data_IF_090270279029
#
_entry.id   IF_090270279029
#
_cell.length_a   1.000
_cell.length_b   1.000
_cell.length_c   1.000
_cell.angle_alpha   90.00
_cell.angle_beta   90.00
_cell.angle_gamma   90.00
#
_symmetry.space_group_name_H-M   'P 1'
#
loop_
_entity.id
_entity.type
_entity.pdbx_description
1 polymer ?
#
# COMPACT_ATOMS: atom_id res chain seq x y z
N UNK A 1 -0.57 27.14 -36.99
CA UNK A 1 -1.72 26.64 -35.77
C UNK A 1 -1.37 25.30 -35.75
N UNK A 2 -0.98 24.32 -37.05
CA UNK A 2 -1.05 22.64 -36.89
C UNK A 2 0.50 22.69 -36.46
N UNK A 3 1.75 23.06 -36.98
CA UNK A 3 3.28 23.07 -36.13
C UNK A 3 2.78 23.05 -34.18
N UNK A 4 2.26 24.17 -34.35
CA UNK A 4 2.04 23.67 -32.59
C UNK A 4 1.66 22.90 -32.00
N UNK A 5 0.13 22.02 -32.66
CA UNK A 5 -0.65 21.20 -31.88
C UNK A 5 0.43 20.14 -32.29
N UNK A 6 1.49 19.59 -33.35
CA UNK A 6 2.14 18.80 -33.37
C UNK A 6 2.93 18.95 -32.20
N UNK A 7 3.73 20.06 -31.79
CA UNK A 7 4.59 20.63 -30.63
C UNK A 7 4.09 19.77 -29.17
N UNK A 8 2.52 20.24 -29.20
CA UNK A 8 1.76 19.90 -28.04
C UNK A 8 1.71 18.49 -28.02
N UNK A 9 1.46 17.56 -29.09
CA UNK A 9 1.39 16.16 -29.27
C UNK A 9 2.89 15.30 -28.61
N UNK A 10 3.76 15.97 -29.20
CA UNK A 10 5.27 15.66 -28.79
C UNK A 10 5.59 15.40 -27.15
N UNK A 11 4.95 16.78 -26.82
CA UNK A 11 5.00 17.05 -25.16
C UNK A 11 4.62 16.03 -24.47
N UNK A 12 3.13 15.92 -24.68
CA UNK A 12 2.19 15.23 -24.20
C UNK A 12 2.79 13.29 -24.08
N UNK A 13 3.13 13.33 -25.46
CA UNK A 13 3.46 11.70 -25.25
C UNK A 13 5.12 11.79 -24.46
N UNK A 14 5.70 12.61 -24.21
CA UNK A 14 7.00 12.58 -23.40
C UNK A 14 6.40 12.19 -22.07
N UNK A 15 5.44 13.53 -21.34
CA UNK A 15 5.11 13.44 -19.95
C UNK A 15 4.58 12.18 -19.59
N UNK A 16 3.53 11.91 -20.16
CA UNK A 16 2.37 10.69 -19.85
C UNK A 16 3.71 9.20 -19.40
N UNK A 17 4.00 9.13 -20.09
CA UNK A 17 5.22 7.76 -19.73
C UNK A 17 5.76 8.07 -18.21
N UNK A 18 6.23 9.33 -18.19
CA UNK A 18 7.14 9.51 -16.91
C UNK A 18 6.09 9.91 -15.84
N UNK A 19 4.61 10.31 -16.00
CA UNK A 19 3.85 10.44 -14.89
C UNK A 19 3.22 8.85 -14.74
N UNK A 20 3.03 8.11 -15.63
CA UNK A 20 2.69 6.72 -15.12
C UNK A 20 3.87 6.05 -14.01
N UNK A 21 4.86 5.82 -14.55
CA UNK A 21 6.03 5.44 -13.88
C UNK A 21 6.34 5.55 -12.47
N UNK A 22 6.43 7.32 -11.72
CA UNK A 22 6.43 7.94 -10.90
C UNK A 22 5.15 7.53 -10.03
N UNK A 23 3.76 7.11 -10.75
CA UNK A 23 2.46 6.76 -9.94
C UNK A 23 3.04 5.38 -9.30
N UNK A 24 3.43 4.54 -10.38
CA UNK A 24 3.79 3.15 -10.03
C UNK A 24 4.98 2.61 -9.08
N UNK A 25 5.80 3.99 -9.27
CA UNK A 25 6.20 3.79 -7.87
C UNK A 25 6.37 4.75 -6.52
N UNK A 26 5.19 5.59 -6.36
CA UNK A 26 4.35 5.99 -5.36
C UNK A 26 3.87 4.65 -4.76
N UNK A 27 2.83 4.26 -5.20
CA UNK A 27 2.27 2.89 -5.40
C UNK A 27 2.90 1.95 -4.59
N UNK A 28 4.31 1.40 -5.09
CA UNK A 28 4.78 0.24 -4.69
C UNK A 28 5.33 0.91 -3.10
N UNK A 29 5.76 2.11 -3.09
CA UNK A 29 6.38 2.83 -2.03
C UNK A 29 5.39 3.35 -1.03
N UNK A 30 4.30 3.74 -1.47
CA UNK A 30 3.26 3.22 -0.36
C UNK A 30 2.67 1.36 0.34
N UNK A 31 2.55 0.48 -0.62
CA UNK A 31 2.33 -0.32 -0.16
C UNK A 31 3.69 -0.97 0.87
N UNK A 32 5.17 -1.09 0.31
CA UNK A 32 5.98 -1.36 1.42
C UNK A 32 5.84 -0.82 2.47
N UNK A 33 5.06 0.65 2.38
CA UNK A 33 5.16 1.47 4.11
C UNK A 33 3.62 0.74 4.65
N UNK A 34 2.94 0.82 4.02
CA UNK A 34 1.74 0.09 4.73
C UNK A 34 1.45 -1.34 5.17
N UNK A 35 2.44 -2.09 4.63
CA UNK A 35 2.75 -3.47 5.06
C UNK A 35 4.19 -3.29 6.70
N UNK A 36 4.92 -2.49 6.64
CA UNK A 36 5.44 -1.61 7.83
C UNK A 36 4.60 -1.77 8.72
N UNK A 37 4.16 -0.54 8.99
CA UNK A 37 2.46 -0.18 9.64
C UNK A 37 1.62 -1.60 10.02
N UNK A 38 1.53 -2.37 8.88
CA UNK A 38 0.72 -3.55 9.74
C UNK A 38 1.61 -4.78 10.59
N UNK A 39 2.91 -4.27 10.42
CA UNK A 39 3.78 -5.69 11.42
C UNK A 39 4.32 -4.70 12.39
N UNK A 40 3.70 -3.43 12.49
CA UNK A 40 4.46 -2.72 13.71
C UNK A 40 3.04 -3.01 14.54
N UNK A 41 1.94 -3.14 14.02
CA UNK A 41 0.51 -3.41 14.87
C UNK A 41 0.54 -4.38 15.04
N UNK A 42 1.23 -5.65 14.38
CA UNK A 42 0.78 -7.02 15.22
C UNK A 42 2.00 -7.20 15.71
N UNK A 43 3.25 -6.55 16.02
CA UNK A 43 4.37 -6.63 16.72
C UNK A 43 3.69 -6.32 18.50
N UNK A 44 3.20 -5.30 18.02
CA UNK A 44 2.47 -4.43 19.41
C UNK A 44 1.17 -5.29 19.95
N UNK A 45 0.36 -6.24 18.98
CA UNK A 45 -0.67 -6.42 19.67
C UNK A 45 -0.28 -8.32 19.90
N UNK A 46 0.68 -8.93 19.41
CA UNK A 46 1.60 -9.67 20.16
C UNK A 46 2.22 -9.80 21.25
N UNK A 47 2.39 -8.44 21.50
CA UNK A 47 3.39 -8.42 22.79
C UNK A 47 2.66 -8.09 24.30
N UNK A 48 1.30 -7.49 23.68
CA UNK A 48 0.38 -7.12 24.83
C UNK A 48 0.01 -8.70 25.26
N UNK A 49 -0.65 -9.34 23.76
CA UNK A 49 -2.02 -10.36 23.99
C UNK A 49 -1.04 -11.71 24.35
N UNK A 50 0.10 -11.78 23.84
CA UNK A 50 0.78 -13.11 23.85
C UNK A 50 0.25 -14.51 23.31
N UNK A 51 -0.35 -13.70 22.21
CA UNK A 51 -0.77 -14.37 20.76
C UNK A 51 -0.52 -14.81 19.48
N UNK A 52 -0.18 -15.98 18.94
CA UNK A 52 0.39 -16.53 18.21
C UNK A 52 -0.12 -16.59 16.80
N UNK A 53 -1.48 -15.89 16.81
CA UNK A 53 -1.84 -16.58 15.44
C UNK A 53 -2.97 -14.79 15.37
N UNK A 54 -2.50 -13.77 14.66
CA UNK A 54 -2.51 -12.55 14.64
C UNK A 54 -2.76 -12.26 12.57
N UNK A 55 -4.67 -11.84 12.69
CA UNK A 55 -4.90 -11.36 11.86
C UNK A 55 -5.14 -10.15 11.81
N UNK A 56 -5.84 -9.72 10.16
CA UNK A 56 -6.45 -7.89 10.25
C UNK A 56 -7.51 -8.04 10.57
N UNK A 57 -7.86 -8.89 10.72
CA UNK A 57 -9.68 -8.87 11.47
C UNK A 57 -9.36 -8.68 13.04
N UNK A 58 -8.70 -9.69 13.58
CA UNK A 58 -8.27 -9.36 14.99
C UNK A 58 -7.26 -7.94 15.35
N UNK A 59 -6.57 -7.29 14.62
CA UNK A 59 -6.12 -6.18 14.54
C UNK A 59 -7.53 -5.11 14.39
N UNK A 60 -8.38 -5.16 13.78
CA UNK A 60 -9.42 -4.03 13.69
C UNK A 60 -10.12 -3.93 14.95
N UNK A 61 -10.52 -5.77 15.40
CA UNK A 61 -11.73 -5.98 16.37
C UNK A 61 -10.75 -5.34 17.59
N UNK A 62 -9.37 -5.19 17.64
CA UNK A 62 -8.59 -5.07 19.01
C UNK A 62 -8.04 -3.49 19.04
N UNK A 63 -8.58 -3.03 17.46
CA UNK A 63 -8.73 -1.65 17.75
C UNK A 63 -7.00 -0.90 17.15
N UNK A 64 -6.17 -2.14 17.03
CA UNK A 64 -4.55 -1.20 16.40
C UNK A 64 -4.78 -0.94 14.66
N UNK A 65 -5.92 -1.37 13.80
CA UNK A 65 -6.08 -1.11 12.77
C UNK A 65 -7.49 -0.54 12.67
N UNK A 66 -7.45 0.37 11.72
CA UNK A 66 -8.80 1.00 11.43
C UNK A 66 -9.31 0.37 9.81
N UNK A 67 -10.67 0.66 9.98
CA UNK A 67 -11.00 -0.08 8.51
C UNK A 67 -10.66 0.14 7.67
N UNK A 68 -10.24 1.49 7.55
CA UNK A 68 -9.41 2.58 6.34
C UNK A 68 -8.58 1.22 6.01
N UNK A 69 -7.33 1.54 7.05
CA UNK A 69 -6.25 0.78 6.97
C UNK A 69 -6.20 -0.94 6.33
N UNK A 70 -7.50 -1.48 7.17
CA UNK A 70 -7.70 -2.91 6.80
C UNK A 70 -8.22 -3.04 5.28
N UNK A 71 -8.99 -2.18 4.71
CA UNK A 71 -9.26 -1.88 3.20
C UNK A 71 -8.23 -1.68 2.23
N UNK A 72 -7.44 -0.88 2.71
CA UNK A 72 -6.49 -0.25 1.81
C UNK A 72 -5.29 -1.75 1.97
N UNK A 73 -4.98 -2.42 3.12
CA UNK A 73 -4.42 -3.70 3.27
C UNK A 73 -4.93 -4.75 1.79
N UNK A 74 -6.47 -4.66 2.12
CA UNK A 74 -6.66 -6.06 0.99
C UNK A 74 -6.94 -5.51 -0.36
N UNK A 75 -7.29 -3.63 -0.71
CA UNK A 75 -6.46 -3.11 -2.25
C UNK A 75 -5.21 -3.80 -2.39
N UNK A 76 -4.14 -3.72 -2.07
CA UNK A 76 -3.22 -4.10 -1.46
C UNK A 76 -2.66 -5.12 -1.78
N UNK A 77 -3.26 -6.03 -1.84
CA UNK A 77 -2.92 -7.52 -1.30
C UNK A 77 -2.53 -8.18 -0.28
N UNK A 78 -2.23 -7.28 0.99
CA UNK A 78 -1.53 -7.39 2.21
C UNK A 78 -2.01 -8.53 2.74
N UNK A 79 -1.28 -9.70 2.83
CA UNK A 79 -2.15 -10.17 4.04
C UNK A 79 -1.20 -11.07 4.84
N UNK A 80 -1.44 -11.77 6.06
CA UNK A 80 -0.80 -11.81 7.50
C UNK A 80 -0.89 -13.36 7.50
N UNK A 81 0.98 -13.74 7.33
CA UNK A 81 0.92 -14.95 7.00
C UNK A 81 2.24 -15.18 7.90
N UNK A 82 2.42 -16.45 9.23
CA UNK A 82 2.58 -16.39 10.33
C UNK A 82 3.20 -15.23 11.09
N UNK A 83 1.94 -14.24 11.66
CA UNK A 83 2.55 -13.06 12.31
C UNK A 83 3.60 -12.39 11.39
N UNK A 84 3.35 -12.62 10.15
CA UNK A 84 4.03 -10.90 9.19
C UNK A 84 3.18 -10.67 8.11
N UNK A 85 3.06 -9.36 8.08
CA UNK A 85 2.53 -8.74 6.68
C UNK A 85 3.51 -8.91 5.61
N UNK A 86 2.95 -9.39 4.94
CA UNK A 86 3.05 -9.52 3.45
C UNK A 86 2.55 -8.95 2.19
N UNK A 87 3.17 -8.25 1.23
CA UNK A 87 2.59 -8.09 -0.39
C UNK A 87 2.63 -8.41 -0.76
N UNK A 88 1.15 -8.87 -1.58
CA UNK A 88 0.93 -10.07 -2.66
C UNK A 88 0.94 -9.85 -4.00
#
# INVERSE_FOLDING_TARGET
>A
MTIVLFIISLLVLIIIPNLSNQKDHAKKIHGSAMVSVIQTQIDAYQDENHDGDVTINKLVRSHYLTGKQANQAHAERIVVVKNHAMQK
#
